data_IF_676398540028
#
_entry.id   IF_676398540028
#
_cell.length_a   1.000
_cell.length_b   1.000
_cell.length_c   1.000
_cell.angle_alpha   90.00
_cell.angle_beta   90.00
_cell.angle_gamma   90.00
#
_symmetry.space_group_name_H-M   'P 1'
#
loop_
_entity.id
_entity.type
_entity.pdbx_description
1 polymer ?
#
# COMPACT_ATOMS: atom_id res chain seq x y z
N UNK A 1 1.35 -39.76 24.63
CA UNK A 1 0.69 -39.07 23.75
C UNK A 1 1.63 -37.89 23.92
N UNK A 2 1.69 -37.08 22.86
CA UNK A 2 2.48 -35.62 22.96
C UNK A 2 1.91 -34.69 23.78
N UNK A 3 2.16 -34.06 24.33
CA UNK A 3 1.26 -32.47 24.93
C UNK A 3 1.17 -31.87 24.02
N UNK A 4 0.25 -31.17 24.22
CA UNK A 4 -0.91 -30.33 23.56
C UNK A 4 -1.01 -28.87 24.31
N UNK A 5 -0.30 -27.74 23.96
CA UNK A 5 -1.01 -26.06 24.67
C UNK A 5 -1.39 -25.44 23.50
N UNK A 6 -2.94 -24.87 24.19
CA UNK A 6 -3.94 -24.87 22.90
C UNK A 6 -3.64 -23.16 23.96
N UNK A 7 -3.60 -21.85 23.30
CA UNK A 7 -3.21 -20.60 23.33
C UNK A 7 -4.30 -19.88 22.43
N UNK A 8 -5.16 -19.58 23.33
CA UNK A 8 -6.44 -19.06 23.06
C UNK A 8 -6.40 -17.31 23.14
N UNK A 9 -6.04 -16.76 22.34
CA UNK A 9 -6.03 -14.99 22.80
C UNK A 9 -7.95 -14.29 22.44
N UNK A 10 -8.01 -13.47 23.70
CA UNK A 10 -9.08 -13.02 23.63
C UNK A 10 -9.39 -11.52 24.41
N UNK A 11 -10.68 -11.02 23.32
CA UNK A 11 -10.59 -9.26 24.26
C UNK A 11 -12.18 -9.28 24.01
N UNK A 12 -13.14 -9.39 25.06
CA UNK A 12 -14.57 -9.57 25.03
C UNK A 12 -15.19 -10.19 24.26
N UNK A 13 -15.05 -11.34 24.42
CA UNK A 13 -15.67 -12.71 23.45
C UNK A 13 -16.41 -13.57 24.36
N UNK A 14 -17.50 -12.94 25.20
CA UNK A 14 -18.26 -13.47 26.39
C UNK A 14 -19.23 -14.45 25.29
N UNK A 15 -19.28 -14.14 24.07
CA UNK A 15 -20.77 -14.50 23.71
C UNK A 15 -20.16 -15.96 22.57
N UNK A 16 -18.87 -16.37 22.54
CA UNK A 16 -18.07 -17.29 22.16
C UNK A 16 -16.86 -18.23 23.09
N UNK A 17 -16.29 -17.48 23.66
CA UNK A 17 -15.79 -18.29 24.78
C UNK A 17 -15.91 -19.72 25.03
N UNK A 18 -17.70 -19.70 25.61
CA UNK A 18 -18.01 -20.77 26.15
C UNK A 18 -18.52 -21.94 25.00
N UNK A 19 -18.73 -21.49 24.34
CA UNK A 19 -18.83 -22.64 22.95
C UNK A 19 -17.54 -23.01 22.33
N UNK A 20 -16.42 -22.10 21.97
CA UNK A 20 -15.05 -22.62 21.76
C UNK A 20 -14.68 -23.58 23.00
N UNK A 21 -14.38 -23.13 23.86
CA UNK A 21 -13.87 -24.05 25.39
C UNK A 21 -14.62 -25.37 25.52
N UNK A 22 -16.51 -25.51 25.00
CA UNK A 22 -17.00 -26.64 25.27
C UNK A 22 -16.71 -27.44 23.72
N UNK A 23 -16.34 -27.24 23.16
CA UNK A 23 -16.15 -28.05 21.82
C UNK A 23 -14.59 -28.68 22.24
N UNK A 24 -13.46 -27.67 22.56
CA UNK A 24 -12.44 -27.97 23.10
C UNK A 24 -12.16 -29.24 23.84
N UNK A 25 -13.03 -29.32 24.76
CA UNK A 25 -13.64 -30.65 25.99
C UNK A 25 -14.00 -31.75 25.32
N UNK A 26 -14.58 -31.63 24.41
CA UNK A 26 -15.10 -32.62 23.73
C UNK A 26 -14.14 -33.57 22.79
N UNK A 27 -13.12 -33.24 22.34
CA UNK A 27 -12.17 -33.95 21.66
C UNK A 27 -11.50 -34.71 22.03
N UNK A 28 -11.17 -35.65 20.97
CA UNK A 28 -11.03 -37.28 21.25
C UNK A 28 -9.32 -37.51 21.29
N UNK A 29 -8.43 -36.21 21.98
CA UNK A 29 -7.51 -35.88 22.34
C UNK A 29 -7.19 -35.11 23.62
N UNK A 30 -6.60 -35.95 24.60
CA UNK A 30 -7.11 -35.96 25.98
C UNK A 30 -5.88 -34.79 26.68
N UNK A 31 -4.60 -35.35 26.27
CA UNK A 31 -3.46 -34.79 26.52
C UNK A 31 -2.92 -33.02 26.31
N UNK A 32 -3.44 -32.13 26.91
CA UNK A 32 -3.70 -30.88 26.65
C UNK A 32 -4.02 -29.93 27.50
N UNK A 33 -3.57 -28.54 27.36
CA UNK A 33 -3.75 -27.59 28.58
C UNK A 33 -4.38 -26.21 27.52
N UNK A 34 -4.98 -25.46 28.17
CA UNK A 34 -5.53 -24.11 27.48
C UNK A 34 -4.88 -22.57 28.16
N UNK A 35 -4.39 -22.26 27.69
CA UNK A 35 -3.74 -20.69 27.71
C UNK A 35 -4.90 -19.82 27.92
N UNK A 36 -5.38 -19.08 28.27
CA UNK A 36 -6.21 -18.03 27.47
C UNK A 36 -5.10 -16.46 27.73
N UNK A 37 -4.82 -15.83 26.44
CA UNK A 37 -4.23 -14.88 27.18
C UNK A 37 -5.41 -13.91 26.52
N UNK A 38 -5.83 -12.84 27.47
CA UNK A 38 -6.54 -12.10 27.84
C UNK A 38 -6.34 -10.42 27.49
N UNK A 39 -6.88 -9.96 26.14
CA UNK A 39 -6.57 -8.71 26.69
C UNK A 39 -7.10 -7.43 27.52
N UNK A 40 -7.12 -7.51 28.67
CA UNK A 40 -7.90 -6.90 29.39
C UNK A 40 -9.31 -6.69 29.45
N UNK A 41 -10.40 -8.03 29.24
CA UNK A 41 -11.70 -7.99 28.41
C UNK A 41 -12.61 -7.68 30.18
N UNK A 42 -13.76 -6.72 29.72
CA UNK A 42 -14.16 -5.47 30.33
C UNK A 42 -15.73 -6.22 30.92
N UNK A 43 -16.20 -7.56 29.88
CA UNK A 43 -17.26 -8.65 29.73
C UNK A 43 -16.92 -9.95 30.92
N UNK A 44 -18.11 -10.64 30.44
CA UNK A 44 -17.87 -11.96 31.19
C UNK A 44 -16.65 -13.31 30.74
N UNK A 45 -16.19 -12.27 29.64
CA UNK A 45 -15.04 -13.36 28.98
C UNK A 45 -14.35 -14.88 29.81
N UNK A 46 -13.81 -13.81 30.82
CA UNK A 46 -12.89 -14.88 31.82
C UNK A 46 -13.08 -15.47 32.74
N UNK A 47 -14.68 -15.14 33.51
CA UNK A 47 -15.54 -15.26 34.59
C UNK A 47 -15.96 -16.47 34.31
N UNK A 48 -16.54 -16.77 32.71
CA UNK A 48 -16.34 -17.72 31.67
C UNK A 48 -15.42 -18.80 31.87
N UNK A 49 -14.56 -18.49 31.14
CA UNK A 49 -12.84 -19.45 31.07
C UNK A 49 -13.32 -19.78 32.31
N UNK A 50 -12.71 -19.18 33.12
CA UNK A 50 -12.53 -19.84 34.01
C UNK A 50 -13.16 -21.24 35.35
N UNK A 51 -14.53 -21.11 34.07
CA UNK A 51 -15.37 -22.42 34.82
C UNK A 51 -14.74 -23.92 34.37
N UNK A 52 -13.70 -23.61 33.16
CA UNK A 52 -13.17 -24.93 33.07
C UNK A 52 -11.51 -25.41 33.54
N UNK A 53 -11.59 -26.34 34.27
CA UNK A 53 -10.43 -26.70 35.55
C UNK A 53 -8.96 -27.06 34.44
N UNK A 54 -9.14 -26.80 33.16
CA UNK A 54 -8.08 -26.88 31.81
C UNK A 54 -7.25 -25.73 31.63
N UNK A 55 -8.33 -24.68 31.39
CA UNK A 55 -7.79 -23.37 31.32
C UNK A 55 -6.92 -22.50 32.78
N UNK A 56 -6.03 -22.09 32.14
CA UNK A 56 -5.26 -21.04 32.71
C UNK A 56 -5.57 -19.59 32.02
N UNK A 57 -5.44 -19.07 32.76
CA UNK A 57 -5.29 -17.52 32.47
C UNK A 57 -3.90 -16.38 32.64
N UNK A 58 -3.83 -15.66 31.47
CA UNK A 58 -2.97 -14.85 31.62
C UNK A 58 -3.37 -13.43 31.09
N UNK A 59 -3.63 -12.48 31.58
CA UNK A 59 -3.87 -10.90 31.77
C UNK A 59 -2.81 -10.19 30.72
N UNK A 60 -2.87 -9.07 29.46
CA UNK A 60 -1.62 -8.90 28.81
C UNK A 60 -2.45 -7.24 28.98
N UNK A 61 -1.58 -6.00 29.31
CA UNK A 61 -1.99 -4.89 28.62
C UNK A 61 -1.60 -4.11 27.49
N UNK A 62 -0.56 -5.08 26.97
CA UNK A 62 -0.31 -4.31 25.78
C UNK A 62 -0.39 -5.39 24.77
N UNK A 63 -1.53 -4.87 23.51
CA UNK A 63 -1.73 -5.67 22.96
C UNK A 63 -1.02 -5.61 21.30
N UNK A 64 -0.33 -6.37 20.93
CA UNK A 64 -0.01 -6.57 19.82
C UNK A 64 -0.11 -8.43 19.34
N UNK A 65 -0.33 -8.89 18.52
CA UNK A 65 -0.43 -10.47 17.86
C UNK A 65 0.00 -11.13 17.96
N UNK A 66 1.65 -10.60 17.42
CA UNK A 66 2.54 -11.94 17.38
C UNK A 66 3.40 -11.83 19.28
N UNK A 67 3.39 -10.86 19.94
CA UNK A 67 3.24 -10.78 21.15
C UNK A 67 2.44 -11.84 22.10
N UNK A 68 1.19 -11.24 21.85
CA UNK A 68 -0.09 -12.32 23.14
C UNK A 68 0.19 -13.65 22.52
N UNK A 69 0.66 -14.27 21.66
CA UNK A 69 0.83 -15.28 20.75
C UNK A 69 2.02 -16.10 21.66
N UNK A 70 3.43 -15.63 22.16
CA UNK A 70 4.44 -15.73 22.15
C UNK A 70 4.63 -15.35 23.66
N UNK A 71 3.84 -14.58 24.40
CA UNK A 71 3.67 -14.38 25.94
C UNK A 71 2.63 -16.07 26.43
N UNK A 72 2.01 -16.36 25.57
CA UNK A 72 1.00 -17.47 25.94
C UNK A 72 1.95 -18.80 25.53
N UNK A 73 2.85 -19.03 24.73
CA UNK A 73 3.69 -19.92 24.26
C UNK A 73 4.74 -19.99 25.34
N UNK A 74 5.22 -18.66 25.93
CA UNK A 74 6.19 -18.81 26.67
C UNK A 74 5.74 -19.41 27.96
N UNK A 75 4.55 -19.25 28.44
CA UNK A 75 4.00 -20.24 29.35
C UNK A 75 3.48 -21.66 29.55
N UNK A 76 3.84 -21.99 28.21
CA UNK A 76 3.02 -23.52 27.75
C UNK A 76 4.29 -24.78 28.29
N UNK A 77 3.40 -25.77 27.98
CA UNK A 77 4.71 -27.19 28.59
C UNK A 77 4.08 -28.06 27.74
N UNK A 78 3.55 -27.77 26.31
CA UNK A 78 3.24 -28.51 25.10
C UNK A 78 4.53 -28.49 23.95
N UNK A 79 4.97 -29.84 23.81
CA UNK A 79 5.78 -29.60 22.66
C UNK A 79 4.66 -29.42 20.73
N UNK A 80 3.92 -29.27 20.85
CA UNK A 80 2.56 -28.62 19.99
C UNK A 80 1.56 -27.61 20.26
N UNK A 81 2.30 -26.39 19.81
CA UNK A 81 1.59 -25.48 20.15
C UNK A 81 0.08 -25.31 19.28
N UNK A 82 -1.44 -25.35 19.77
CA UNK A 82 -2.50 -24.77 18.92
C UNK A 82 -2.48 -22.90 19.34
N UNK A 83 -2.55 -22.18 18.22
CA UNK A 83 -3.34 -21.11 18.28
C UNK A 83 -4.46 -20.77 18.03
N UNK A 84 -5.56 -20.32 18.56
CA UNK A 84 -6.97 -19.97 18.30
C UNK A 84 -7.74 -18.76 18.72
N UNK A 85 -8.17 -18.39 17.59
CA UNK A 85 -8.81 -17.06 18.10
C UNK A 85 -10.25 -17.80 19.09
N UNK A 86 -10.48 -16.71 20.50
CA UNK A 86 -11.39 -16.99 20.88
C UNK A 86 -13.14 -17.51 20.43
N UNK A 87 -13.32 -16.66 19.36
CA UNK A 87 -14.74 -16.98 18.46
C UNK A 87 -14.48 -18.31 17.34
N UNK A 88 -13.45 -18.69 17.51
CA UNK A 88 -13.24 -20.09 16.50
C UNK A 88 -13.43 -21.22 17.45
N UNK A 89 -14.69 -21.78 16.97
CA UNK A 89 -15.41 -23.32 17.53
C UNK A 89 -15.05 -24.48 16.60
N UNK A 90 -14.45 -25.33 17.21
CA UNK A 90 -14.18 -26.21 16.42
C UNK A 90 -15.31 -27.06 15.66
N UNK A 91 -15.11 -27.75 14.84
CA UNK A 91 -16.42 -28.36 13.82
C UNK A 91 -16.94 -29.72 14.28
N UNK A 92 -15.75 -30.20 15.13
CA UNK A 92 -15.73 -32.11 15.33
C UNK A 92 -14.74 -32.30 16.47
N UNK A 93 -15.04 -33.56 17.03
CA UNK A 93 -14.04 -34.07 18.26
C UNK A 93 -12.57 -34.68 17.62
N UNK A 94 -12.43 -34.21 16.14
CA UNK A 94 -10.91 -34.76 15.65
C UNK A 94 -9.95 -33.42 15.57
N UNK A 95 -10.54 -32.32 15.57
CA UNK A 95 -10.04 -31.46 14.94
C UNK A 95 -8.38 -31.45 15.57
N UNK A 96 -8.12 -31.70 16.86
CA UNK A 96 -6.67 -31.57 17.28
C UNK A 96 -5.99 -32.94 16.40
N UNK A 97 -6.52 -34.28 16.48
CA UNK A 97 -5.54 -34.95 15.87
C UNK A 97 -5.55 -34.39 14.51
N UNK A 98 -6.69 -34.26 13.63
CA UNK A 98 -6.33 -33.63 12.26
C UNK A 98 -4.87 -32.67 12.29
N UNK A 99 -4.90 -31.79 13.07
CA UNK A 99 -3.41 -30.69 13.25
C UNK A 99 -2.76 -31.41 13.57
N UNK A 100 -2.44 -32.56 14.73
CA UNK A 100 -1.45 -33.23 14.66
C UNK A 100 -0.69 -34.33 13.89
N UNK A 101 -1.49 -35.21 13.12
CA UNK A 101 -1.30 -36.09 12.24
C UNK A 101 -0.52 -35.24 10.82
N UNK A 102 -0.21 -34.03 10.55
CA UNK A 102 0.55 -33.72 9.84
C UNK A 102 2.20 -33.80 10.01
N UNK A 103 2.30 -33.93 11.41
CA UNK A 103 3.67 -33.45 11.85
C UNK A 103 4.33 -34.75 12.25
N UNK A 104 4.23 -35.63 11.35
CA UNK A 104 5.09 -37.22 11.41
C UNK A 104 5.91 -37.07 10.12
N UNK A 105 5.64 -35.81 9.34
CA UNK A 105 7.20 -35.86 8.03
C UNK A 105 7.61 -34.06 9.34
N UNK A 106 8.90 -34.93 9.56
CA UNK A 106 10.08 -33.43 10.12
C UNK A 106 10.16 -32.15 9.93
N UNK A 107 10.01 -31.98 8.22
CA UNK A 107 10.10 -30.51 7.95
C UNK A 107 8.56 -29.72 8.22
N UNK A 108 7.43 -30.44 8.57
CA UNK A 108 6.77 -29.55 8.78
C UNK A 108 7.08 -29.09 9.86
N UNK A 109 6.91 -27.42 9.59
CA UNK A 109 6.84 -26.09 10.65
C UNK A 109 5.37 -25.85 11.47
N UNK A 110 4.82 -25.74 10.28
CA UNK A 110 3.18 -25.35 11.25
C UNK A 110 1.70 -26.53 10.09
N UNK A 111 1.02 -25.96 10.64
CA UNK A 111 -0.61 -26.53 10.01
C UNK A 111 -1.60 -25.39 10.05
N UNK A 112 -2.06 -25.54 9.62
CA UNK A 112 -3.41 -24.70 9.58
C UNK A 112 -4.72 -25.21 8.95
N UNK A 113 -5.79 -24.91 9.85
CA UNK A 113 -6.89 -25.61 9.19
C UNK A 113 -8.09 -24.70 8.76
N UNK A 114 -9.23 -25.00 7.89
CA UNK A 114 -10.02 -24.75 7.22
C UNK A 114 -10.73 -23.50 8.63
N UNK A 115 -11.39 -22.24 8.02
CA UNK A 115 -12.28 -21.38 8.57
C UNK A 115 -13.46 -21.67 7.92
N UNK A 116 -14.35 -21.84 9.06
CA UNK A 116 -15.62 -22.19 7.80
C UNK A 116 -16.32 -20.64 8.23
N UNK A 117 -17.50 -20.31 7.49
CA UNK A 117 -18.36 -19.43 8.20
C UNK A 117 -19.60 -20.19 8.67
N UNK A 118 -19.87 -19.26 9.64
CA UNK A 118 -21.34 -19.37 10.24
C UNK A 118 -22.68 -18.73 8.95
N UNK A 119 -23.78 -18.97 9.21
CA UNK A 119 -24.74 -19.29 8.31
C UNK A 119 -25.22 -17.29 8.29
N UNK A 120 -25.00 -16.77 9.56
CA UNK A 120 -25.38 -15.10 9.61
C UNK A 120 -23.69 -14.48 9.83
N UNK A 121 -22.62 -15.22 9.42
CA UNK A 121 -21.21 -13.85 8.77
C UNK A 121 -22.16 -13.67 7.70
N UNK A 122 -21.28 -11.93 7.46
CA UNK A 122 -21.48 -11.20 6.83
C UNK A 122 -21.44 -11.91 5.70
N UNK A 123 -21.96 -11.64 4.31
CA UNK A 123 -21.55 -11.99 2.73
C UNK A 123 -20.13 -12.16 2.20
N UNK A 124 -19.91 -10.68 2.58
CA UNK A 124 -18.17 -10.78 2.19
C UNK A 124 -17.28 -11.25 3.00
N UNK A 125 -17.46 -11.48 4.15
CA UNK A 125 -16.40 -12.50 5.05
C UNK A 125 -16.69 -13.69 4.95
N UNK A 126 -18.36 -13.96 4.59
CA UNK A 126 -18.36 -15.85 4.23
C UNK A 126 -17.48 -15.99 2.99
N UNK A 127 -17.55 -14.71 2.04
CA UNK A 127 -17.33 -15.20 0.75
C UNK A 127 -15.54 -15.00 0.57
N UNK A 128 -15.02 -14.07 1.49
CA UNK A 128 -13.26 -14.19 1.70
C UNK A 128 -13.22 -15.80 2.46
N UNK A 129 -14.07 -16.36 3.15
CA UNK A 129 -13.57 -16.95 3.92
C UNK A 129 -13.82 -18.67 3.06
N UNK A 130 -15.01 -18.52 2.38
CA UNK A 130 -15.00 -19.69 1.38
C UNK A 130 -14.17 -19.56 0.00
N UNK A 131 -13.55 -18.58 -0.17
CA UNK A 131 -12.54 -18.54 -1.22
C UNK A 131 -11.20 -18.92 -0.80
N UNK A 132 -10.43 -18.32 0.22
CA UNK A 132 -9.21 -18.74 1.29
C UNK A 132 -9.36 -20.03 1.69
N UNK A 133 -10.14 -20.94 2.46
CA UNK A 133 -10.50 -22.13 2.94
C UNK A 133 -11.05 -23.01 2.29
N UNK A 134 -10.64 -23.70 0.89
CA UNK A 134 -10.75 -24.92 0.44
C UNK A 134 -10.85 -25.62 0.76
N UNK A 135 -11.54 -26.97 0.41
CA UNK A 135 -11.37 -28.15 0.67
C UNK A 135 -10.31 -29.33 0.47
N UNK A 136 -9.37 -28.37 -0.28
CA UNK A 136 -8.09 -29.76 -1.15
C UNK A 136 -6.56 -29.23 0.11
N UNK A 137 -6.66 -30.67 0.26
CA UNK A 137 -5.46 -29.93 1.21
C UNK A 137 -3.81 -29.76 0.49
N UNK A 138 -3.42 -28.80 1.26
CA UNK A 138 -1.61 -28.23 0.35
C UNK A 138 -0.86 -28.11 1.20
N UNK A 139 0.42 -28.46 0.19
CA UNK A 139 1.72 -28.52 0.68
C UNK A 139 2.75 -27.36 0.84
N UNK A 140 2.89 -26.15 1.41
CA UNK A 140 3.77 -25.13 1.19
C UNK A 140 5.13 -25.26 0.92
N UNK A 141 5.34 -25.30 0.08
CA UNK A 141 6.94 -25.34 0.06
C UNK A 141 7.53 -23.50 -0.17
N UNK A 142 6.73 -22.55 -0.96
CA UNK A 142 7.05 -21.38 -1.68
C UNK A 142 5.92 -20.68 -1.00
N UNK A 143 4.88 -20.85 -1.02
CA UNK A 143 3.59 -20.29 -0.76
C UNK A 143 4.10 -20.02 1.46
N UNK A 144 4.35 -18.63 1.34
CA UNK A 144 3.99 -18.95 3.01
C UNK A 144 2.73 -18.31 3.91
N UNK A 145 1.76 -18.40 3.07
CA UNK A 145 0.14 -18.25 4.07
C UNK A 145 0.24 -19.14 5.07
N UNK A 146 -0.09 -18.75 6.04
CA UNK A 146 -0.39 -19.11 7.54
C UNK A 146 -1.48 -18.36 8.26
N UNK A 147 -2.07 -18.74 9.01
CA UNK A 147 -3.07 -18.42 9.44
C UNK A 147 -3.57 -18.72 10.96
N UNK A 148 -3.36 -18.00 12.43
CA UNK A 148 -3.48 -17.98 13.48
C UNK A 148 -4.61 -18.59 14.22
N UNK A 149 -5.95 -17.77 13.24
CA UNK A 149 -7.01 -18.60 14.06
C UNK A 149 -7.64 -19.45 13.90
N UNK A 150 -6.91 -20.43 13.36
CA UNK A 150 -6.75 -21.83 13.26
C UNK A 150 -5.50 -22.50 13.17
N UNK A 151 -4.34 -22.86 13.90
CA UNK A 151 -3.34 -23.21 13.73
C UNK A 151 -2.46 -23.98 14.56
N UNK A 152 -1.68 -24.66 14.41
CA UNK A 152 -0.81 -25.83 15.39
C UNK A 152 1.01 -25.71 14.55
N UNK A 153 1.92 -25.65 15.56
CA UNK A 153 3.19 -25.51 15.00
C UNK A 153 3.70 -26.27 16.23
N UNK A 154 4.98 -26.49 15.73
CA UNK A 154 6.28 -27.20 16.77
C UNK A 154 6.66 -26.19 17.63
N UNK A 155 6.42 -26.21 18.87
CA UNK A 155 7.02 -25.39 20.12
C UNK A 155 8.81 -25.32 19.84
N UNK A 156 9.39 -26.23 19.13
CA UNK A 156 10.99 -26.51 18.61
C UNK A 156 11.20 -25.63 17.76
N UNK A 157 10.37 -25.52 16.80
CA UNK A 157 10.48 -24.48 15.59
C UNK A 157 9.96 -23.27 16.03
N UNK A 158 9.02 -23.09 16.60
CA UNK A 158 8.90 -21.31 16.98
C UNK A 158 10.21 -21.11 18.57
N UNK A 159 10.94 -21.91 19.08
CA UNK A 159 12.15 -21.59 19.78
C UNK A 159 13.04 -20.81 18.50
N UNK A 160 13.14 -21.38 17.87
CA UNK A 160 14.07 -20.52 16.52
C UNK A 160 13.66 -19.58 15.83
N UNK A 161 12.32 -19.43 15.79
CA UNK A 161 11.55 -18.71 14.57
C UNK A 161 10.17 -18.08 15.49
N UNK A 162 10.61 -17.44 16.41
CA UNK A 162 9.34 -16.94 17.51
C UNK A 162 8.54 -15.49 16.61
N UNK A 163 6.85 -15.64 16.62
CA UNK A 163 6.24 -14.75 15.64
C UNK A 163 6.71 -13.18 16.39
N UNK A 164 6.91 -12.32 15.15
CA UNK A 164 6.99 -10.91 15.04
C UNK A 164 6.60 -10.21 15.74
N UNK A 165 6.56 -9.48 17.26
CA UNK A 165 6.25 -8.71 18.22
C UNK A 165 5.92 -7.63 17.88
N UNK A 166 6.38 -6.91 16.79
CA UNK A 166 6.27 -5.51 16.32
C UNK A 166 4.71 -5.08 15.35
N UNK A 167 4.36 -6.28 14.35
CA UNK A 167 3.53 -6.19 13.60
C UNK A 167 2.38 -5.70 14.17
N UNK A 168 1.08 -5.05 13.58
CA UNK A 168 0.15 -4.62 14.50
C UNK A 168 -0.81 -6.16 13.59
N UNK A 169 -0.59 -6.63 12.46
CA UNK A 169 -1.28 -7.43 12.37
C UNK A 169 -0.29 -8.46 11.33
N UNK A 170 -0.90 -9.85 10.51
CA UNK A 170 -0.19 -10.80 10.06
C UNK A 170 1.05 -11.18 10.25
N UNK A 171 1.13 -11.32 11.49
CA UNK A 171 2.13 -12.34 12.52
C UNK A 171 2.36 -13.31 11.83
N UNK A 172 1.22 -13.92 11.49
CA UNK A 172 1.07 -15.52 11.29
C UNK A 172 1.86 -15.08 9.47
N UNK A 173 1.76 -14.31 8.68
CA UNK A 173 2.58 -14.47 7.52
C UNK A 173 3.95 -14.40 7.83
N UNK A 174 4.20 -13.51 8.69
CA UNK A 174 5.85 -13.08 8.63
C UNK A 174 5.99 -14.23 9.18
N UNK A 175 5.62 -14.93 10.07
CA UNK A 175 6.18 -16.08 10.46
C UNK A 175 6.50 -17.15 9.34
N UNK A 176 5.18 -17.23 8.67
CA UNK A 176 5.13 -18.38 7.74
C UNK A 176 6.31 -18.06 6.58
N UNK A 177 6.22 -16.70 6.10
CA UNK A 177 7.73 -16.90 5.44
C UNK A 177 9.01 -17.21 5.65
N UNK A 178 9.13 -16.20 7.25
CA UNK A 178 10.49 -16.97 7.92
C UNK A 178 11.06 -18.78 7.71
N UNK A 179 9.65 -19.29 8.34
CA UNK A 179 9.81 -20.66 7.88
C UNK A 179 10.28 -21.21 6.64
N UNK A 180 9.28 -20.84 5.84
CA UNK A 180 9.59 -21.76 4.33
C UNK A 180 10.62 -21.34 3.68
N UNK A 181 11.16 -19.86 4.08
CA UNK A 181 12.84 -19.31 3.75
C UNK A 181 13.83 -20.02 4.35
N UNK A 182 13.79 -20.82 5.28
CA UNK A 182 14.23 -21.76 6.11
C UNK A 182 14.25 -23.04 5.52
N UNK A 183 13.43 -23.70 5.10
CA UNK A 183 13.57 -24.80 4.15
C UNK A 183 12.13 -26.03 5.12
N UNK A 184 11.50 -25.30 5.60
CA UNK A 184 10.35 -25.87 5.93
C UNK A 184 9.38 -26.09 5.11
N UNK A 185 8.03 -26.58 5.76
CA UNK A 185 6.91 -27.13 5.10
C UNK A 185 5.99 -26.47 5.93
N UNK A 186 4.68 -25.66 5.63
CA UNK A 186 3.52 -24.96 6.19
C UNK A 186 2.56 -26.43 5.47
N UNK A 187 1.97 -26.91 5.96
CA UNK A 187 0.22 -27.64 5.69
C UNK A 187 -1.05 -26.97 5.70
N UNK A 188 -1.76 -27.00 4.98
CA UNK A 188 -3.28 -26.80 5.25
C UNK A 188 -3.94 -27.93 4.78
N UNK A 189 -4.59 -28.33 6.20
CA UNK A 189 -5.36 -29.26 6.30
C UNK A 189 -7.28 -29.15 6.51
N UNK A 190 -7.77 -29.41 5.50
CA UNK A 190 -9.23 -28.86 5.43
C UNK A 190 -9.74 -29.60 6.58
N UNK A 191 -9.79 -31.29 6.93
CA UNK A 191 -9.99 -31.62 7.66
C UNK A 191 -10.47 -30.86 9.68
N UNK A 192 -9.41 -30.26 9.63
CA UNK A 192 -9.20 -29.42 10.68
C UNK A 192 -9.80 -28.36 11.00
N UNK A 193 -11.21 -28.31 10.76
CA UNK A 193 -12.15 -27.25 10.82
C UNK A 193 -12.41 -26.57 12.12
N UNK A 194 -12.74 -25.08 12.04
CA UNK A 194 -13.47 -24.10 13.14
C UNK A 194 -14.35 -23.70 12.37
N UNK A 195 -15.79 -23.38 13.22
CA UNK A 195 -16.36 -22.21 12.88
C UNK A 195 -15.40 -20.91 13.07
N UNK A 196 -15.80 -20.21 12.05
CA UNK A 196 -15.36 -18.39 12.51
C UNK A 196 -16.33 -17.59 11.91
N UNK A 197 -16.61 -16.86 12.88
CA UNK A 197 -18.07 -15.79 12.95
C UNK A 197 -17.42 -14.54 12.13
N UNK A 198 -16.40 -14.14 12.30
CA UNK A 198 -15.81 -12.64 11.32
C UNK A 198 -14.85 -13.48 10.18
N UNK A 199 -14.96 -12.50 8.64
CA UNK A 199 -14.13 -13.22 8.00
C UNK A 199 -12.76 -12.92 8.36
N UNK A 200 -11.59 -12.43 7.36
CA UNK A 200 -10.12 -12.10 7.66
C UNK A 200 -10.23 -10.75 7.95
N UNK A 201 -11.32 -9.75 7.69
CA UNK A 201 -11.39 -8.32 7.72
C UNK A 201 -12.18 -8.12 8.83
N UNK A 202 -11.69 -7.62 9.72
CA UNK A 202 -12.29 -6.51 11.17
C UNK A 202 -12.45 -5.24 10.97
N UNK A 203 -13.88 -4.46 10.58
CA UNK A 203 -13.57 -3.17 11.27
C UNK A 203 -13.57 -2.34 9.64
N UNK A 204 -13.05 -1.13 9.58
CA UNK A 204 -12.28 -0.37 8.53
C UNK A 204 -11.67 -0.87 7.45
N UNK A 205 -12.22 -1.69 6.53
CA UNK A 205 -11.58 -2.40 5.27
C UNK A 205 -10.09 -1.28 4.97
N UNK A 206 -10.77 -0.84 4.29
CA UNK A 206 -9.12 0.21 3.42
C UNK A 206 -8.15 0.44 4.37
N UNK A 207 -8.42 1.04 5.73
CA UNK A 207 -7.12 1.39 6.40
C UNK A 207 -6.51 0.19 7.01
N UNK A 208 -7.08 -1.17 7.51
CA UNK A 208 -6.41 -2.55 7.64
C UNK A 208 -5.90 -3.09 6.08
N UNK A 209 -6.28 -2.88 5.12
CA UNK A 209 -6.25 -3.40 3.71
C UNK A 209 -4.45 -2.43 3.47
N UNK A 210 -4.64 -1.66 3.42
CA UNK A 210 -3.47 -0.29 3.64
C UNK A 210 -2.47 -1.14 4.13
N UNK A 211 -2.52 -1.17 5.76
CA UNK A 211 -1.41 -1.52 6.70
C UNK A 211 -1.26 -2.97 6.73
N UNK A 212 -1.65 -4.18 6.39
CA UNK A 212 -1.66 -5.23 5.72
C UNK A 212 -0.57 -5.48 4.63
N UNK A 213 -0.98 -4.85 3.41
CA UNK A 213 0.03 -4.56 2.16
C UNK A 213 1.36 -3.56 2.75
N UNK A 214 1.59 -2.81 3.25
CA UNK A 214 2.48 -2.06 4.03
C UNK A 214 3.58 -3.04 4.36
N UNK A 215 2.80 -4.17 5.34
CA UNK A 215 4.02 -5.45 6.01
C UNK A 215 4.19 -6.18 5.36
N UNK A 216 3.15 -6.66 4.39
CA UNK A 216 3.89 -7.33 3.27
C UNK A 216 4.71 -7.15 2.32
N UNK A 217 4.61 -5.51 2.23
CA UNK A 217 6.06 -4.78 1.25
C UNK A 217 7.14 -4.90 1.67
N UNK A 218 6.88 -4.46 3.12
CA UNK A 218 8.00 -4.29 3.94
C UNK A 218 9.33 -6.59 4.15
N UNK A 219 8.21 -7.41 4.04
CA UNK A 219 8.20 -8.72 4.01
C UNK A 219 9.23 -9.23 2.36
N UNK A 220 8.77 -8.66 1.48
CA UNK A 220 8.80 -9.27 0.45
C UNK A 220 8.78 -8.03 -0.16
N UNK A 221 10.01 -7.19 -0.50
CA UNK A 221 9.97 -6.04 -1.43
C UNK A 221 10.36 -6.54 -2.69
N UNK A 222 9.96 -7.41 -3.27
CA UNK A 222 9.63 -7.51 -4.67
C UNK A 222 8.99 -7.78 -5.29
N UNK A 223 7.24 -7.36 -4.61
CA UNK A 223 6.09 -6.39 -5.20
C UNK A 223 6.31 -5.27 -4.58
N UNK A 224 6.91 -4.04 -4.47
CA UNK A 224 7.46 -2.69 -4.44
C UNK A 224 7.11 -2.44 -5.78
N UNK A 225 8.15 -2.80 -6.70
CA UNK A 225 8.08 -2.41 -8.06
C UNK A 225 7.60 -3.32 -8.77
N UNK A 226 6.57 -4.38 -8.74
CA UNK A 226 6.26 -5.09 -9.69
C UNK A 226 4.83 -4.83 -10.79
N UNK A 227 5.97 -4.02 -11.91
CA UNK A 227 5.10 -3.44 -12.87
C UNK A 227 5.49 -4.17 -14.26
N UNK A 228 4.93 -4.44 -15.33
CA UNK A 228 5.70 -5.04 -16.51
C UNK A 228 6.55 -4.57 -16.80
N UNK A 229 7.30 -4.93 -17.67
CA UNK A 229 8.83 -4.28 -18.58
C UNK A 229 8.57 -2.98 -19.38
N UNK A 230 7.71 -3.62 -19.71
CA UNK A 230 6.93 -2.40 -20.96
C UNK A 230 6.39 -0.81 -20.30
N UNK A 231 6.19 -1.42 -18.78
CA UNK A 231 5.54 0.39 -17.53
C UNK A 231 6.87 1.00 -17.38
N UNK A 232 8.36 0.18 -17.29
CA UNK A 232 9.41 0.45 -16.62
C UNK A 232 9.92 1.93 -17.30
N UNK A 233 10.47 2.64 -16.64
CA UNK A 233 10.52 3.87 -17.11
C UNK A 233 11.51 4.27 -18.30
N UNK A 234 12.32 3.57 -18.16
CA UNK A 234 13.68 3.35 -19.33
C UNK A 234 12.74 2.89 -20.60
N UNK A 235 11.48 1.87 -20.76
CA UNK A 235 11.12 1.25 -21.69
C UNK A 235 9.91 2.33 -22.29
N UNK A 236 9.46 3.45 -21.38
CA UNK A 236 8.07 4.33 -22.00
C UNK A 236 8.63 5.61 -23.03
N UNK A 237 7.69 5.82 -24.10
CA UNK A 237 8.19 6.46 -24.74
C UNK A 237 7.76 7.68 -24.17
N UNK A 238 8.45 8.53 -23.41
CA UNK A 238 8.32 10.34 -23.05
C UNK A 238 8.70 11.37 -23.65
N UNK A 239 7.81 12.30 -23.81
CA UNK A 239 8.63 13.68 -24.58
C UNK A 239 7.86 14.70 -23.56
N UNK A 240 8.99 15.36 -23.75
CA UNK A 240 8.78 16.97 -22.94
C UNK A 240 8.45 18.38 -23.89
N UNK A 241 7.60 18.94 -23.33
CA UNK A 241 7.19 19.95 -24.23
C UNK A 241 7.30 21.22 -23.32
N UNK A 242 8.16 22.60 -24.47
CA UNK A 242 8.11 23.38 -23.56
C UNK A 242 7.27 24.44 -24.32
N UNK A 243 6.09 25.21 -23.61
CA UNK A 243 5.46 26.30 -24.77
C UNK A 243 6.40 27.62 -24.14
N UNK A 244 6.80 28.81 -25.50
CA UNK A 244 7.02 29.60 -25.19
C UNK A 244 5.77 30.82 -25.83
N UNK A 245 5.26 31.28 -24.73
CA UNK A 245 4.60 32.54 -25.30
C UNK A 245 4.86 33.83 -25.71
N UNK A 246 6.12 34.21 -25.96
CA UNK A 246 6.47 35.41 -26.41
C UNK A 246 7.97 34.70 -27.17
N UNK A 247 8.57 36.15 -28.08
CA UNK A 247 9.58 34.94 -28.61
C UNK A 247 11.05 35.72 -28.32
N UNK A 248 11.84 35.28 -27.63
CA UNK A 248 13.54 35.57 -27.23
C UNK A 248 14.25 35.92 -27.75
N UNK A 249 15.32 37.00 -26.82
CA UNK A 249 16.40 37.31 -27.36
C UNK A 249 17.48 36.69 -26.43
N UNK A 250 18.48 36.22 -26.99
CA UNK A 250 19.71 35.79 -26.65
C UNK A 250 20.24 36.65 -25.65
N UNK A 251 19.83 38.14 -24.95
CA UNK A 251 20.26 38.63 -23.83
C UNK A 251 19.40 38.71 -22.72
N UNK A 252 18.13 38.19 -22.83
CA UNK A 252 16.86 38.14 -21.85
C UNK A 252 17.74 37.15 -20.66
N UNK A 253 17.01 37.33 -19.46
CA UNK A 253 17.27 36.28 -18.35
C UNK A 253 16.22 34.83 -18.76
N UNK A 254 14.99 35.29 -19.52
CA UNK A 254 14.15 34.01 -20.18
C UNK A 254 14.97 33.41 -20.91
N UNK A 255 15.97 33.34 -21.70
CA UNK A 255 16.58 32.80 -22.79
C UNK A 255 17.97 31.60 -21.71
N UNK A 256 18.41 32.28 -20.90
CA UNK A 256 19.23 31.81 -20.11
C UNK A 256 18.25 30.39 -19.25
N UNK A 257 17.28 30.79 -18.75
CA UNK A 257 16.39 29.87 -17.85
C UNK A 257 15.89 29.32 -18.69
N UNK A 258 15.48 29.54 -20.31
CA UNK A 258 15.47 28.35 -21.18
C UNK A 258 16.33 27.23 -21.30
N UNK A 259 17.29 27.46 -21.46
CA UNK A 259 18.94 26.79 -21.62
C UNK A 259 18.84 25.90 -20.70
N UNK A 260 19.00 26.68 -18.89
CA UNK A 260 19.08 25.70 -17.93
C UNK A 260 17.98 24.84 -17.88
N UNK A 261 16.57 25.08 -18.09
CA UNK A 261 15.23 23.59 -18.24
C UNK A 261 15.59 23.12 -19.34
N UNK A 262 16.39 23.15 -20.46
CA UNK A 262 16.28 22.24 -21.15
C UNK A 262 17.81 21.47 -21.40
N UNK A 263 19.07 21.76 -20.56
CA UNK A 263 19.81 21.17 -19.74
C UNK A 263 19.65 20.23 -19.00
N UNK A 264 18.44 20.31 -17.68
CA UNK A 264 17.69 19.79 -16.97
C UNK A 264 16.83 18.83 -17.58
N UNK A 265 16.06 19.06 -18.88
CA UNK A 265 15.24 17.97 -19.30
C UNK A 265 16.50 16.80 -19.88
N UNK A 266 17.47 17.50 -20.68
CA UNK A 266 18.15 16.61 -21.51
C UNK A 266 18.88 15.70 -20.26
N UNK A 267 19.36 16.08 -18.91
CA UNK A 267 19.75 15.10 -18.02
C UNK A 267 19.43 14.29 -17.55
N UNK A 268 18.12 13.88 -17.90
CA UNK A 268 16.84 12.73 -17.74
C UNK A 268 16.90 12.08 -18.65
N UNK A 269 17.60 10.55 -18.14
CA UNK A 269 17.37 9.83 -18.92
C UNK A 269 16.17 9.09 -19.45
N UNK A 270 14.89 9.43 -18.98
CA UNK A 270 13.67 8.79 -19.72
C UNK A 270 13.04 10.07 -20.38
N UNK A 271 13.55 11.22 -20.85
CA UNK A 271 12.97 11.75 -21.61
C UNK A 271 14.01 11.63 -23.32
N UNK A 272 13.02 11.03 -23.78
CA UNK A 272 13.65 10.65 -25.62
C UNK A 272 13.17 11.93 -26.22
N UNK A 273 12.17 13.01 -26.15
CA UNK A 273 12.28 13.59 -26.84
C UNK A 273 11.87 15.12 -26.29
N UNK A 274 12.49 16.52 -26.69
CA UNK A 274 12.56 17.55 -25.80
C UNK A 274 11.94 18.23 -27.33
N UNK A 275 10.68 18.84 -27.01
CA UNK A 275 9.81 19.55 -28.67
C UNK A 275 9.64 21.24 -27.86
N UNK A 276 10.13 22.42 -28.84
CA UNK A 276 9.82 23.73 -28.27
C UNK A 276 8.80 24.44 -29.14
N UNK A 277 7.83 24.32 -28.49
CA UNK A 277 6.87 25.51 -29.49
C UNK A 277 6.86 26.81 -29.38
N UNK A 278 7.55 27.70 -30.37
CA UNK A 278 8.03 28.66 -30.88
C UNK A 278 7.52 29.60 -31.63
N UNK A 279 7.66 30.24 -32.09
CA UNK A 279 7.64 31.46 -33.90
C UNK A 279 9.12 31.05 -34.06
N UNK A 280 10.02 30.69 -33.46
CA UNK A 280 11.41 31.19 -33.69
C UNK A 280 12.24 29.74 -33.75
N UNK A 281 12.11 28.89 -35.22
CA UNK A 281 12.58 28.06 -35.44
C UNK A 281 14.29 27.80 -34.81
N UNK A 282 14.97 28.98 -35.19
CA UNK A 282 16.62 29.15 -35.04
C UNK A 282 16.90 28.94 -33.42
N UNK A 283 15.60 28.58 -32.55
CA UNK A 283 16.43 28.81 -31.28
C UNK A 283 16.24 27.37 -31.06
N UNK A 284 15.04 26.60 -31.17
CA UNK A 284 15.31 25.35 -31.35
C UNK A 284 16.71 24.69 -32.10
N UNK A 285 17.07 24.85 -33.40
CA UNK A 285 18.36 24.61 -33.42
C UNK A 285 19.54 24.44 -32.62
N UNK A 286 19.57 26.02 -32.32
CA UNK A 286 20.68 26.36 -31.39
C UNK A 286 20.77 25.32 -29.99
N UNK A 287 19.42 25.17 -29.48
CA UNK A 287 19.27 24.56 -28.07
C UNK A 287 19.29 22.93 -28.82
N UNK A 288 19.37 22.40 -29.56
CA UNK A 288 19.44 21.35 -30.25
C UNK A 288 17.88 20.06 -29.58
N UNK A 289 17.06 20.80 -29.91
CA UNK A 289 15.62 19.74 -29.81
C UNK A 289 14.91 20.42 -30.60
N UNK A 290 13.68 19.74 -30.75
CA UNK A 290 12.76 18.97 -32.23
C UNK A 290 11.62 21.03 -31.96
N UNK A 291 11.79 21.47 -33.03
CA UNK A 291 10.95 22.68 -32.99
C UNK A 291 9.17 22.09 -33.70
N UNK A 292 8.44 22.66 -33.14
CA UNK A 292 6.97 22.85 -33.02
C UNK A 292 6.62 24.55 -33.12
N UNK A 293 6.29 25.03 -34.64
CA UNK A 293 5.99 26.10 -35.45
C UNK A 293 4.34 26.27 -33.88
N UNK A 294 4.69 27.00 -33.89
CA UNK A 294 3.15 28.17 -32.82
C UNK A 294 2.33 28.76 -33.44
N UNK A 295 1.84 28.28 -34.59
CA UNK A 295 0.81 28.56 -35.37
C UNK A 295 0.02 29.44 -34.82
N UNK A 296 -0.24 30.87 -35.63
CA UNK A 296 -1.15 32.14 -35.91
C UNK A 296 -2.02 32.15 -34.31
N UNK A 297 -2.75 30.85 -34.59
CA UNK A 297 -4.36 30.36 -34.03
C UNK A 297 -3.69 30.56 -32.21
N UNK A 298 -2.58 30.21 -32.01
CA UNK A 298 -1.97 30.11 -30.62
C UNK A 298 -1.21 31.07 -30.41
N UNK A 299 -1.63 32.37 -30.62
CA UNK A 299 -0.62 33.50 -30.36
C UNK A 299 -1.85 34.21 -29.25
N UNK A 300 -2.57 34.10 -29.09
CA UNK A 300 -3.79 34.75 -28.39
C UNK A 300 -3.62 34.30 -26.61
N UNK A 301 -3.18 35.39 -25.67
CA UNK A 301 -3.06 35.88 -24.26
C UNK A 301 -3.88 34.60 -23.62
N UNK A 302 -5.16 34.05 -24.29
CA UNK A 302 -6.45 33.52 -23.74
C UNK A 302 -6.52 31.75 -24.05
N UNK A 303 -5.61 31.25 -24.62
CA UNK A 303 -5.60 29.77 -24.49
C UNK A 303 -4.75 29.35 -23.50
N UNK A 304 -5.96 28.23 -23.05
CA UNK A 304 -5.56 27.37 -21.73
C UNK A 304 -4.43 26.46 -22.47
N UNK A 305 -3.66 26.19 -21.69
CA UNK A 305 -2.42 25.41 -21.59
C UNK A 305 -2.79 23.75 -22.01
N UNK A 306 -4.38 23.28 -21.64
CA UNK A 306 -4.52 22.20 -22.05
C UNK A 306 -4.62 22.01 -23.85
N UNK A 307 -4.93 23.45 -24.26
CA UNK A 307 -5.44 23.19 -25.65
C UNK A 307 -4.06 23.28 -26.36
N UNK A 308 -2.77 23.97 -25.71
CA UNK A 308 -1.57 24.31 -26.45
C UNK A 308 -1.06 23.02 -26.23
N UNK A 309 -0.99 22.09 -25.06
CA UNK A 309 -0.63 20.35 -25.46
C UNK A 309 -1.46 19.68 -25.89
N UNK A 310 -2.58 19.70 -26.30
CA UNK A 310 -3.63 19.29 -27.48
C UNK A 310 -2.69 19.23 -28.95
N UNK A 311 -2.61 20.42 -28.80
CA UNK A 311 -2.27 20.58 -30.36
C UNK A 311 -1.00 20.65 -30.90
N UNK A 312 0.27 19.98 -29.51
CA UNK A 312 1.50 19.89 -29.35
C UNK A 312 1.71 18.51 -29.52
N UNK A 313 1.04 17.68 -28.86
CA UNK A 313 0.73 16.26 -29.10
C UNK A 313 0.35 16.08 -30.77
N UNK A 314 -0.91 16.81 -31.07
CA UNK A 314 -1.23 16.22 -32.76
C UNK A 314 0.17 16.56 -33.68
N UNK A 315 1.09 17.77 -33.63
CA UNK A 315 2.39 17.71 -34.18
C UNK A 315 3.14 17.20 -34.18
N UNK A 316 3.45 16.67 -32.96
CA UNK A 316 4.36 15.61 -32.24
C UNK A 316 4.36 14.08 -32.99
N UNK A 317 2.82 13.68 -33.25
CA UNK A 317 2.06 12.60 -33.58
C UNK A 317 2.46 12.32 -35.26
N UNK A 318 1.74 13.58 -36.14
CA UNK A 318 2.62 13.94 -37.29
C UNK A 318 3.59 13.99 -38.12
N UNK A 319 4.43 13.83 -36.74
CA UNK A 319 5.99 13.91 -36.94
C UNK A 319 6.37 12.54 -36.86
N UNK A 320 5.11 11.50 -36.59
CA UNK A 320 5.92 9.47 -36.95
C UNK A 320 6.55 9.54 -35.10
N UNK A 321 6.21 10.51 -34.38
CA UNK A 321 6.78 10.41 -32.79
C UNK A 321 5.42 10.13 -31.85
N UNK A 322 5.26 8.39 -31.60
CA UNK A 322 4.30 8.46 -30.63
C UNK A 322 4.58 8.57 -28.95
N UNK A 323 4.32 9.65 -28.55
CA UNK A 323 4.87 9.68 -27.17
C UNK A 323 3.67 8.59 -26.34
N UNK A 324 3.97 8.21 -25.16
CA UNK A 324 3.22 7.53 -24.11
C UNK A 324 2.78 8.46 -22.86
N UNK A 325 3.73 9.35 -22.56
CA UNK A 325 3.25 10.76 -21.54
C UNK A 325 4.18 11.71 -21.90
N UNK A 326 3.53 13.13 -21.90
CA UNK A 326 3.85 13.80 -21.83
C UNK A 326 4.23 14.94 -20.50
N UNK A 327 5.72 15.73 -20.48
CA UNK A 327 6.41 16.55 -19.76
C UNK A 327 5.78 18.05 -20.18
N UNK A 328 4.99 18.30 -18.89
CA UNK A 328 5.05 19.93 -19.43
C UNK A 328 5.83 20.77 -18.21
N UNK A 329 6.45 21.63 -18.97
CA UNK A 329 7.69 22.52 -18.58
C UNK A 329 7.41 23.88 -18.92
N UNK A 330 7.41 24.67 -17.93
CA UNK A 330 7.52 26.75 -18.53
C UNK A 330 8.85 26.80 -17.82
N UNK A 331 9.49 27.31 -19.13
CA UNK A 331 10.79 27.97 -18.59
C UNK A 331 11.01 28.86 -17.79
N UNK A 332 10.50 29.68 -17.49
CA UNK A 332 10.57 30.65 -16.72
C UNK A 332 10.78 30.17 -15.05
N UNK A 333 10.82 29.12 -14.68
CA UNK A 333 11.18 29.04 -13.35
C UNK A 333 12.31 29.04 -12.68
N UNK A 334 13.32 29.80 -11.67
CA UNK A 334 14.14 30.17 -11.82
C UNK A 334 15.03 29.11 -11.31
N UNK A 335 14.73 28.00 -10.68
CA UNK A 335 15.22 26.72 -10.50
C UNK A 335 14.37 25.31 -10.07
N UNK A 336 14.88 24.17 -10.10
CA UNK A 336 14.09 23.04 -9.83
C UNK A 336 14.94 22.52 -9.10
N UNK A 337 14.38 21.66 -8.25
CA UNK A 337 15.40 20.20 -7.60
C UNK A 337 15.84 19.62 -8.31
N UNK A 338 16.90 18.50 -7.55
CA UNK A 338 17.75 17.62 -8.61
C UNK A 338 16.78 16.59 -8.94
N UNK A 339 17.04 15.80 -9.82
CA UNK A 339 16.45 15.01 -10.47
C UNK A 339 14.93 14.91 -10.48
N UNK A 340 14.37 16.21 -10.52
CA UNK A 340 12.76 16.22 -10.53
C UNK A 340 12.07 15.45 -11.47
N UNK A 341 12.35 15.60 -12.51
CA UNK A 341 11.99 14.92 -13.85
C UNK A 341 11.98 13.58 -13.81
N UNK A 342 12.89 12.87 -13.12
CA UNK A 342 13.11 11.39 -12.78
C UNK A 342 12.17 10.93 -11.92
N UNK A 343 11.87 11.79 -10.96
CA UNK A 343 11.13 11.32 -9.42
C UNK A 343 9.46 11.59 -10.05
N UNK A 344 9.42 12.81 -10.77
CA UNK A 344 8.14 12.80 -11.43
C UNK A 344 7.67 11.39 -12.12
N UNK A 345 8.55 10.93 -13.43
CA UNK A 345 8.08 10.02 -13.98
C UNK A 345 8.23 8.57 -13.24
N UNK A 346 9.22 8.50 -12.32
CA UNK A 346 9.24 6.75 -11.09
C UNK A 346 8.21 6.90 -10.88
N UNK A 347 7.74 8.48 -9.79
CA UNK A 347 6.46 8.03 -9.01
C UNK A 347 4.88 7.95 -10.41
N UNK A 348 4.88 8.80 -11.62
CA UNK A 348 3.85 8.27 -12.41
C UNK A 348 3.70 7.04 -13.09
N UNK A 349 5.20 6.16 -13.45
CA UNK A 349 5.26 4.53 -13.61
C UNK A 349 4.69 3.15 -12.47
N UNK A 350 5.81 3.43 -11.57
CA UNK A 350 5.43 2.63 -10.26
C UNK A 350 4.01 2.80 -9.33
N UNK A 351 3.06 4.45 -9.47
CA UNK A 351 2.33 4.35 -8.81
C UNK A 351 1.24 4.17 -9.75
N UNK A 352 0.85 4.31 -11.31
CA UNK A 352 -0.26 4.16 -12.11
C UNK A 352 -0.91 5.26 -11.85
N UNK A 353 -0.08 6.46 -11.73
CA UNK A 353 -0.87 7.90 -11.79
C UNK A 353 -1.60 8.39 -12.96
N UNK A 354 -2.52 9.02 -13.15
CA UNK A 354 -2.57 9.47 -15.13
C UNK A 354 -2.23 10.45 -15.11
N UNK A 355 -1.27 10.91 -14.28
CA UNK A 355 -1.02 12.82 -13.83
C UNK A 355 -0.40 12.50 -12.71
N UNK A 356 1.03 13.45 -12.98
CA UNK A 356 2.05 13.66 -11.54
C UNK A 356 2.78 14.87 -11.86
N UNK A 357 2.76 15.94 -10.41
CA UNK A 357 3.30 17.40 -11.16
C UNK A 357 3.54 17.56 -9.17
N UNK A 358 4.53 18.56 -9.07
CA UNK A 358 5.27 19.28 -7.94
C UNK A 358 4.09 20.01 -7.32
N UNK A 359 4.54 20.40 -6.17
CA UNK A 359 3.72 21.10 -5.90
C UNK A 359 3.98 21.64 -4.25
N UNK A 360 3.68 22.74 -3.62
CA UNK A 360 4.49 23.61 -2.10
C UNK A 360 3.39 23.38 -0.99
N UNK A 361 3.38 22.48 -0.56
CA UNK A 361 2.96 23.03 1.05
C UNK A 361 2.59 23.78 1.58
N UNK A 362 1.65 24.23 1.92
CA UNK A 362 1.23 25.02 2.47
C UNK A 362 0.26 25.61 3.77
N UNK A 363 1.16 25.45 4.92
CA UNK A 363 0.25 25.80 6.30
C UNK A 363 -0.61 26.83 7.09
N UNK A 364 -0.42 28.28 5.58
CA UNK A 364 -0.66 29.11 6.58
C UNK A 364 -2.43 29.56 6.00
N UNK A 365 -3.16 30.03 6.62
CA UNK A 365 -4.75 30.35 6.46
C UNK A 365 -4.63 30.63 5.16
N UNK A 366 -5.31 29.94 3.89
CA UNK A 366 -5.93 30.72 2.80
C UNK A 366 -7.54 30.85 2.43
N UNK A 367 -7.68 32.23 2.33
CA UNK A 367 -8.99 32.67 2.02
C UNK A 367 -9.07 32.70 0.26
N UNK A 368 -10.33 32.60 0.28
CA UNK A 368 -10.91 33.12 -0.96
C UNK A 368 -12.28 33.82 -1.24
N UNK A 369 -12.81 34.62 -2.09
CA UNK A 369 -13.99 35.26 -2.52
C UNK A 369 -14.71 33.79 -2.85
N UNK A 370 -15.80 33.95 -2.88
CA UNK A 370 -17.16 33.23 -2.89
C UNK A 370 -17.71 33.90 -3.94
N UNK A 371 -19.03 33.12 -4.79
CA UNK A 371 -19.64 33.91 -5.72
C UNK A 371 -20.36 34.89 -5.67
N UNK A 372 -20.52 35.42 -3.91
CA UNK A 372 -21.25 36.55 -3.32
C UNK A 372 -20.02 37.67 -3.11
N UNK A 373 -18.85 37.35 -3.75
CA UNK A 373 -17.73 38.27 -3.34
C UNK A 373 -17.01 38.57 -1.84
N UNK A 374 -17.79 37.32 -0.88
CA UNK A 374 -17.39 37.72 0.57
C UNK A 374 -16.25 36.77 0.53
N UNK A 375 -14.97 36.66 1.69
CA UNK A 375 -14.51 36.45 2.05
C UNK A 375 -14.47 35.02 2.47
N UNK A 376 -14.17 33.70 2.70
CA UNK A 376 -14.21 32.41 3.33
C UNK A 376 -13.12 31.61 3.16
N UNK A 377 -12.92 31.28 4.33
CA UNK A 377 -11.60 30.18 4.40
C UNK A 377 -11.89 28.83 4.38
N UNK A 378 -10.69 28.57 3.12
CA UNK A 378 -10.81 26.51 2.69
C UNK A 378 -10.43 26.03 4.11
N UNK A 379 -10.09 26.33 4.89
CA UNK A 379 -9.60 25.63 6.04
C UNK A 379 -10.29 25.80 7.51
N UNK A 380 -10.99 25.79 8.14
CA UNK A 380 -11.54 26.55 9.25
C UNK A 380 -11.25 25.94 10.48
N UNK A 381 -10.25 25.44 10.24
CA UNK A 381 -9.06 24.62 11.49
C UNK A 381 -8.71 25.99 11.63
N UNK A 382 -8.72 26.29 13.49
CA UNK A 382 -7.70 27.57 13.54
C UNK A 382 -6.63 26.24 14.91
N UNK A 383 -6.10 24.82 14.20
CA UNK A 383 -4.89 23.89 14.11
C UNK A 383 -3.87 25.21 14.46
N UNK A 384 -3.04 24.63 15.88
CA UNK A 384 -1.20 24.86 15.34
C UNK A 384 -0.75 24.72 14.16
N UNK A 385 0.46 25.45 13.54
CA UNK A 385 1.04 24.96 12.55
C UNK A 385 1.72 23.59 12.17
N UNK A 386 1.83 23.23 13.13
CA UNK A 386 2.27 21.71 13.65
C UNK A 386 1.64 20.92 13.03
N UNK A 387 0.16 20.69 13.91
CA UNK A 387 -1.07 19.88 13.61
C UNK A 387 -1.94 20.26 12.51
N UNK A 388 -1.53 21.22 11.36
CA UNK A 388 -2.50 21.19 10.56
C UNK A 388 -2.08 20.60 9.19
N UNK A 389 -3.13 19.91 8.66
CA UNK A 389 -2.65 19.26 7.45
C UNK A 389 -2.16 20.61 6.28
N UNK A 390 -2.02 20.55 5.28
CA UNK A 390 -1.38 21.45 4.20
C UNK A 390 -2.30 21.55 3.17
N UNK A 391 -2.71 22.37 2.65
CA UNK A 391 -2.93 22.57 1.07
C UNK A 391 -1.60 23.04 -0.18
N UNK A 392 -2.07 21.68 -1.02
CA UNK A 392 -1.20 21.41 -1.58
C UNK A 392 -1.50 22.88 -2.42
N UNK A 393 -0.07 23.80 -2.87
CA UNK A 393 -0.54 24.43 -4.18
C UNK A 393 0.39 24.18 -4.97
N UNK A 394 -0.41 23.82 -6.57
CA UNK A 394 0.35 22.82 -7.45
C UNK A 394 1.62 24.15 -8.30
N UNK A 395 2.39 23.66 -8.85
CA UNK A 395 3.26 23.99 -9.46
C UNK A 395 3.58 23.57 -10.85
N UNK A 396 2.63 23.21 -11.48
CA UNK A 396 2.43 22.90 -13.25
C UNK A 396 3.10 23.15 -13.94
N UNK A 397 3.57 24.12 -13.86
CA UNK A 397 4.75 24.82 -15.17
C UNK A 397 6.43 24.38 -14.25
N UNK A 398 6.71 24.13 -13.40
CA UNK A 398 7.91 23.68 -12.31
C UNK A 398 8.36 22.13 -13.45
N UNK A 399 7.16 21.14 -13.47
CA UNK A 399 7.03 20.38 -14.12
C UNK A 399 6.33 19.36 -14.10
N UNK A 400 4.95 18.68 -14.89
CA UNK A 400 4.07 18.14 -14.91
C UNK A 400 3.79 16.86 -15.56
N UNK A 401 4.28 16.02 -15.44
CA UNK A 401 3.76 14.94 -15.88
C UNK A 401 2.50 14.15 -16.37
N UNK A 402 2.00 14.08 -17.42
CA UNK A 402 0.67 13.46 -18.03
C UNK A 402 0.46 12.33 -18.92
N UNK A 403 -0.07 11.12 -18.66
CA UNK A 403 -0.54 10.18 -19.78
C UNK A 403 -1.34 11.30 -21.14
N UNK A 404 -0.71 11.06 -22.43
CA UNK A 404 -1.38 11.29 -23.88
C UNK A 404 -2.74 11.04 -23.74
N UNK A 405 -3.21 10.14 -22.94
CA UNK A 405 -4.91 9.35 -23.13
C UNK A 405 -5.49 10.72 -22.49
N UNK A 406 -4.48 11.41 -21.16
CA UNK A 406 -5.39 12.75 -20.68
C UNK A 406 -5.48 14.08 -21.51
N UNK A 407 -4.35 14.34 -22.51
CA UNK A 407 -3.96 15.59 -22.83
C UNK A 407 -4.77 15.07 -24.83
N UNK A 408 -5.27 14.08 -24.63
CA UNK A 408 -6.38 13.86 -25.93
C UNK A 408 -7.66 14.33 -25.65
N UNK A 409 -8.07 14.38 -24.19
CA UNK A 409 -9.14 14.61 -23.93
C UNK A 409 -8.97 16.40 -23.76
N UNK A 410 -8.25 17.01 -23.66
CA UNK A 410 -8.03 18.18 -23.63
C UNK A 410 -7.85 18.42 -22.44
N UNK A 411 -7.26 17.75 -21.09
CA UNK A 411 -7.00 18.21 -20.04
C UNK A 411 -5.30 18.05 -19.70
N UNK A 412 -4.97 18.76 -18.26
CA UNK A 412 -3.51 18.39 -17.77
C UNK A 412 -3.66 17.73 -17.21
N UNK A 413 -4.69 17.76 -16.49
CA UNK A 413 -4.74 16.37 -15.01
C UNK A 413 -5.80 15.38 -15.42
N UNK A 414 -5.32 14.62 -15.22
CA UNK A 414 -6.25 13.17 -14.66
C UNK A 414 -6.98 13.04 -13.71
N UNK A 415 -7.67 12.49 -13.47
CA UNK A 415 -8.20 11.70 -12.08
C UNK A 415 -7.77 11.32 -10.63
N UNK A 416 -6.57 10.24 -11.55
CA UNK A 416 -5.83 9.82 -10.50
C UNK A 416 -4.33 10.24 -10.40
N UNK A 417 -3.63 11.23 -9.64
CA UNK A 417 -2.83 12.57 -9.47
C UNK A 417 -1.97 11.97 -8.50
N UNK A 418 -0.37 12.28 -8.64
CA UNK A 418 0.37 11.62 -8.08
C UNK A 418 1.22 13.06 -7.77
N UNK A 419 1.28 13.87 -6.17
CA UNK A 419 1.71 15.10 -5.89
C UNK A 419 3.41 14.76 -5.50
N UNK A 420 4.41 15.56 -5.60
CA UNK A 420 5.56 16.05 -5.68
C UNK A 420 5.55 16.83 -4.50
N UNK A 421 6.25 16.71 -3.23
CA UNK A 421 6.23 18.57 -2.59
C UNK A 421 7.44 18.79 -2.52
N UNK A 422 7.82 19.92 -2.93
CA UNK A 422 8.82 20.38 -3.11
C UNK A 422 8.83 21.51 -1.77
N UNK A 423 9.93 20.92 -0.99
CA UNK A 423 10.68 21.76 0.26
C UNK A 423 10.76 23.06 0.12
N UNK A 424 11.48 23.20 -0.75
CA UNK A 424 12.42 24.60 -0.98
C UNK A 424 11.80 25.68 -1.51
N UNK A 425 11.14 26.61 -0.84
CA UNK A 425 10.44 27.88 -1.54
C UNK A 425 11.07 28.40 -2.63
N UNK A 426 12.42 28.33 -2.81
CA UNK A 426 13.04 28.89 -4.23
C UNK A 426 12.64 28.43 -5.48
N UNK A 427 12.23 27.42 -5.83
CA UNK A 427 11.82 26.71 -6.42
C UNK A 427 10.51 26.95 -7.09
N UNK A 428 9.70 27.78 -6.32
CA UNK A 428 8.42 28.34 -6.37
C UNK A 428 8.60 29.19 -7.22
N UNK A 429 9.96 29.94 -7.15
CA UNK A 429 9.59 31.48 -7.81
C UNK A 429 10.07 31.45 -9.26
N UNK A 430 9.53 32.26 -9.78
CA UNK A 430 9.24 32.31 -11.68
C UNK A 430 9.89 33.99 -11.76
N UNK A 431 10.32 34.09 -13.31
CA UNK A 431 10.49 35.48 -13.48
C UNK A 431 8.98 36.82 -14.05
N UNK A 432 8.01 35.73 -14.30
CA UNK A 432 6.80 36.36 -14.36
C UNK A 432 6.01 35.82 -13.47
N UNK A 433 4.77 36.84 -13.06
CA UNK A 433 3.70 35.99 -12.24
C UNK A 433 2.43 36.44 -13.05
#
# INVERSE_FOLDING_TARGET
MKKISIIIRTKNEERWINHCLSMIKKQDYSNYEVILVDNMSTDNTVKIAQRYDFVSVIEIKNFLPGLAINDGIRKSNGQYVIILSAHCVPVNNLWITNLLKNFEDETVAGVYGRQFPVSFTDPIDKRDLLITFGEDRRIQIKDYFFHNANSMIKKSIWNSYPFDEEVTNIEDRVWGKKVVDSGFKIIYEPEASVYHYHGLHHGNKAERARGVVSIIEKVDASILNNIPDSLKPENVNIAAVIPLATDLSKDDLEYELLQKCITELKSCEYINNIFLLSNQEFLAQELDVIHIDRNNKLIFSNISIEEVLQFSLERIESMGIFPENIVYVNSEYLSRPKDLFKNLINEMQYKGHDTVFPSFAEYNSIWYKDEQNKYAQIDDSLKSRQTRDPIYRSLYGLGTVSAVSIIRKGKLIGENVGIISIENFKHTLRIKE
#
